data_IF_553815083106
#
_entry.id   IF_553815083106
#
_cell.length_a   1.000
_cell.length_b   1.000
_cell.length_c   1.000
_cell.angle_alpha   90.00
_cell.angle_beta   90.00
_cell.angle_gamma   90.00
#
_symmetry.space_group_name_H-M   'P 1'
#
loop_
_entity.id
_entity.type
_entity.pdbx_description
1 polymer ?
#
# COMPACT_ATOMS: atom_id res chain seq x y z
N UNK A 1 31.48 -36.28 -7.96
CA UNK A 1 30.51 -35.36 -7.48
C UNK A 1 30.81 -34.49 -7.09
N UNK A 2 31.96 -34.04 -6.21
CA UNK A 2 32.12 -33.04 -5.29
C UNK A 2 31.94 -31.18 -6.20
N UNK A 3 32.41 -31.67 -7.53
CA UNK A 3 32.57 -30.25 -8.87
C UNK A 3 31.43 -30.00 -8.99
N UNK A 4 30.33 -31.55 -9.58
CA UNK A 4 28.49 -31.20 -9.81
C UNK A 4 28.10 -30.01 -8.73
N UNK A 5 28.05 -30.41 -7.38
CA UNK A 5 27.54 -29.83 -6.23
C UNK A 5 28.16 -28.16 -6.29
N UNK A 6 29.25 -27.74 -6.47
CA UNK A 6 29.93 -26.81 -5.81
C UNK A 6 29.23 -25.78 -8.05
N UNK A 7 29.61 -26.57 -8.80
CA UNK A 7 29.01 -25.61 -10.04
C UNK A 7 27.49 -25.43 -9.40
N UNK A 8 26.60 -26.30 -9.08
CA UNK A 8 25.09 -26.01 -8.82
C UNK A 8 24.75 -25.18 -8.05
N UNK A 9 25.72 -25.29 -7.35
CA UNK A 9 25.74 -23.57 -5.79
C UNK A 9 25.87 -22.38 -6.49
N UNK A 10 27.14 -22.72 -7.20
CA UNK A 10 28.04 -21.59 -8.06
C UNK A 10 26.62 -21.03 -8.79
N UNK A 11 25.83 -21.87 -9.66
CA UNK A 11 24.81 -21.18 -10.43
C UNK A 11 23.37 -21.45 -9.63
N UNK A 12 23.11 -21.50 -7.88
CA UNK A 12 22.24 -21.21 -7.51
C UNK A 12 22.52 -19.64 -7.04
N UNK A 13 23.68 -19.26 -6.42
CA UNK A 13 24.06 -18.08 -6.26
C UNK A 13 24.59 -17.04 -7.45
N UNK A 14 24.39 -17.18 -8.38
CA UNK A 14 24.32 -16.68 -9.44
C UNK A 14 22.70 -16.39 -10.20
N UNK A 15 21.86 -17.72 -9.62
CA UNK A 15 20.73 -17.29 -10.21
C UNK A 15 19.97 -16.63 -9.21
N UNK A 16 20.48 -16.25 -8.11
CA UNK A 16 20.25 -15.32 -6.73
C UNK A 16 20.73 -14.25 -6.69
N UNK A 17 21.77 -13.89 -7.33
CA UNK A 17 22.27 -12.37 -7.83
C UNK A 17 21.54 -11.83 -9.16
N UNK A 18 21.48 -12.74 -10.36
CA UNK A 18 20.49 -12.82 -11.72
C UNK A 18 19.14 -12.02 -10.93
N UNK A 19 18.60 -12.50 -9.88
CA UNK A 19 17.08 -12.40 -9.76
C UNK A 19 17.06 -11.15 -8.66
N UNK A 20 18.53 -10.35 -8.94
CA UNK A 20 18.53 -8.79 -8.21
C UNK A 20 18.52 -7.97 -9.76
N UNK A 21 17.66 -8.52 -10.37
CA UNK A 21 17.09 -7.81 -11.06
C UNK A 21 16.27 -6.60 -10.39
N UNK A 22 17.24 -5.39 -9.65
CA UNK A 22 16.07 -4.24 -9.00
C UNK A 22 15.64 -3.48 -9.27
N UNK A 23 14.11 -4.08 -9.66
CA UNK A 23 13.16 -3.57 -10.03
C UNK A 23 12.65 -2.29 -9.77
N UNK A 24 13.26 -0.96 -10.55
CA UNK A 24 12.86 0.51 -10.05
C UNK A 24 11.45 1.18 -10.28
N UNK A 25 10.66 1.04 -8.86
CA UNK A 25 9.76 1.85 -8.75
C UNK A 25 9.82 3.04 -9.43
N UNK A 26 8.51 3.83 -10.05
CA UNK A 26 8.50 4.86 -10.78
C UNK A 26 8.82 6.10 -9.28
N UNK A 27 8.58 5.93 -8.30
CA UNK A 27 8.91 7.04 -7.06
C UNK A 27 10.41 6.93 -7.05
N UNK A 28 11.25 5.76 -7.42
CA UNK A 28 12.79 6.25 -7.64
C UNK A 28 13.61 7.50 -7.80
N UNK A 29 13.07 7.94 -9.08
CA UNK A 29 13.18 9.09 -9.90
C UNK A 29 12.93 10.35 -9.25
N UNK A 30 11.58 10.74 -8.96
CA UNK A 30 11.33 12.11 -8.09
C UNK A 30 12.34 11.73 -6.47
N UNK A 31 12.78 10.71 -5.92
CA UNK A 31 12.98 10.95 -4.87
C UNK A 31 14.49 11.12 -4.86
N UNK A 32 15.28 10.32 -5.76
CA UNK A 32 16.47 11.10 -6.15
C UNK A 32 16.94 12.19 -6.66
N UNK A 33 16.11 12.85 -7.07
CA UNK A 33 16.29 14.35 -7.38
C UNK A 33 16.08 15.28 -6.71
N UNK A 34 14.97 15.01 -5.68
CA UNK A 34 14.84 15.96 -4.23
C UNK A 34 15.53 15.50 -3.64
N UNK A 35 16.63 14.36 -3.47
CA UNK A 35 17.61 14.35 -2.39
C UNK A 35 19.02 14.97 -2.95
N UNK A 36 18.72 15.36 -4.01
CA UNK A 36 20.11 16.18 -4.17
C UNK A 36 19.82 17.73 -4.89
N UNK A 37 18.81 17.89 -4.54
CA UNK A 37 18.68 19.38 -4.46
C UNK A 37 19.11 19.99 -2.86
N UNK A 38 19.25 21.34 -2.91
CA UNK A 38 19.41 22.00 -1.69
C UNK A 38 18.43 21.20 -0.61
N UNK A 39 19.25 21.15 0.75
CA UNK A 39 18.30 20.67 2.00
C UNK A 39 17.91 22.23 1.86
N UNK A 40 16.05 21.31 1.81
CA UNK A 40 14.96 22.25 2.23
C UNK A 40 13.53 21.91 2.50
N UNK A 41 13.31 20.67 2.37
CA UNK A 41 12.43 19.51 2.89
C UNK A 41 12.45 18.15 3.49
N UNK A 42 11.86 18.04 4.62
CA UNK A 42 12.20 16.79 4.97
C UNK A 42 11.48 15.66 3.80
N UNK A 43 12.15 14.69 3.35
CA UNK A 43 11.52 13.27 2.92
C UNK A 43 10.67 12.31 3.49
N UNK A 44 9.38 12.85 3.57
CA UNK A 44 8.69 10.93 4.03
C UNK A 44 7.98 10.13 2.99
N UNK A 45 8.91 8.63 3.06
CA UNK A 45 7.87 8.07 2.47
C UNK A 45 6.97 7.13 3.32
N UNK A 46 5.76 6.59 2.82
CA UNK A 46 5.06 6.24 3.48
C UNK A 46 3.89 5.24 2.71
N UNK A 47 3.66 4.11 3.17
CA UNK A 47 2.93 3.51 2.27
C UNK A 47 2.39 2.21 3.29
N UNK A 48 1.98 0.70 2.96
CA UNK A 48 1.73 -0.15 3.74
C UNK A 48 2.59 -1.10 3.72
N UNK A 49 2.69 -1.97 4.51
CA UNK A 49 3.76 -3.41 4.79
C UNK A 49 4.25 -3.55 3.57
N UNK A 50 5.26 -4.06 3.37
CA UNK A 50 5.89 -4.95 2.45
C UNK A 50 5.43 -4.22 1.40
N UNK A 51 5.19 -2.99 1.11
CA UNK A 51 5.27 -2.55 -0.67
C UNK A 51 6.62 -1.91 -0.68
N UNK A 52 7.98 -2.49 0.00
CA UNK A 52 9.27 -2.25 -0.57
C UNK A 52 9.85 -0.53 -0.34
N UNK A 53 8.68 0.47 1.06
CA UNK A 53 9.69 1.23 1.23
C UNK A 53 11.13 1.18 1.47
N UNK A 54 11.62 0.60 2.16
CA UNK A 54 13.33 0.72 2.50
C UNK A 54 14.33 -0.15 1.27
N UNK A 55 13.55 -0.84 0.29
CA UNK A 55 14.07 -1.24 -0.69
C UNK A 55 14.09 0.03 -1.59
N UNK A 56 13.18 1.05 -1.75
CA UNK A 56 13.12 2.22 -2.49
C UNK A 56 14.37 3.22 -2.18
N UNK A 57 14.46 3.08 -1.11
CA UNK A 57 15.69 4.47 -0.24
C UNK A 57 16.62 3.94 -0.03
N UNK A 58 16.89 2.71 -0.25
CA UNK A 58 18.06 2.09 -0.39
C UNK A 58 18.77 2.35 -1.89
N UNK A 59 18.01 1.48 -2.81
CA UNK A 59 18.18 2.20 -4.13
C UNK A 59 18.48 3.82 -4.67
N UNK A 60 17.50 4.76 -3.93
CA UNK A 60 17.85 5.77 -4.06
C UNK A 60 19.66 6.14 -3.64
N UNK A 61 19.51 5.98 -2.28
CA UNK A 61 20.70 5.70 -1.65
C UNK A 61 22.40 5.57 -2.79
N UNK A 62 21.93 4.48 -3.37
CA UNK A 62 23.01 3.85 -4.32
C UNK A 62 22.89 4.28 -5.64
N UNK A 63 22.03 5.08 -5.98
CA UNK A 63 21.78 5.85 -7.14
C UNK A 63 23.05 7.09 -6.77
N UNK A 64 22.78 7.63 -5.70
CA UNK A 64 23.11 9.36 -5.38
C UNK A 64 24.87 8.83 -5.25
N UNK A 65 25.00 7.77 -4.46
CA UNK A 65 26.82 6.94 -4.46
C UNK A 65 27.54 7.15 -6.08
N UNK A 66 26.51 6.22 -6.94
CA UNK A 66 27.09 6.36 -8.24
C UNK A 66 27.16 8.39 -8.87
N UNK A 67 26.29 9.03 -8.67
CA UNK A 67 26.55 9.70 -9.24
C UNK A 67 27.40 10.51 -8.70
N UNK A 68 27.69 10.60 -7.61
CA UNK A 68 28.83 11.60 -6.60
C UNK A 68 29.76 10.98 -7.23
N UNK A 69 30.76 9.54 -7.48
CA UNK A 69 31.45 8.81 -8.29
C UNK A 69 31.23 9.60 -9.32
N UNK A 70 30.56 9.67 -10.13
CA UNK A 70 31.08 9.95 -11.80
C UNK A 70 31.43 11.16 -11.46
N UNK A 71 30.91 12.65 -10.81
CA UNK A 71 31.37 13.67 -10.88
C UNK A 71 32.31 14.07 -9.73
N UNK A 72 33.78 14.13 -9.75
CA UNK A 72 34.82 14.68 -8.88
C UNK A 72 33.88 16.20 -7.73
N UNK A 73 33.60 16.64 -8.94
CA UNK A 73 32.94 18.26 -8.51
C UNK A 73 31.79 18.16 -7.43
N UNK A 74 31.15 17.12 -7.63
CA UNK A 74 30.16 17.28 -6.09
C UNK A 74 30.29 16.67 -4.97
N UNK A 75 30.51 17.22 -3.76
CA UNK A 75 31.00 16.55 -2.46
C UNK A 75 30.80 15.85 -2.10
N UNK A 76 31.32 14.32 -1.33
CA UNK A 76 30.68 13.09 -0.92
C UNK A 76 29.71 13.03 -0.54
N UNK A 77 28.37 12.69 -0.13
CA UNK A 77 27.25 12.68 0.55
C UNK A 77 27.75 11.16 1.06
N UNK A 78 27.59 11.37 2.09
CA UNK A 78 27.51 10.58 3.45
C UNK A 78 26.17 10.10 4.01
N UNK A 79 26.25 9.01 4.18
CA UNK A 79 24.53 8.55 4.73
C UNK A 79 24.74 7.50 6.21
N UNK A 80 23.86 7.57 6.79
CA UNK A 80 23.17 7.19 8.05
C UNK A 80 21.85 6.79 8.34
N UNK A 81 21.56 5.38 8.93
CA UNK A 81 20.26 4.77 8.63
C UNK A 81 20.36 3.60 10.30
N UNK A 82 18.99 4.40 10.54
CA UNK A 82 18.69 3.53 11.75
C UNK A 82 17.07 3.26 11.88
N UNK A 83 17.12 2.18 12.23
CA UNK A 83 15.40 1.47 12.35
C UNK A 83 14.95 2.16 14.40
N UNK A 84 14.26 2.04 13.95
CA UNK A 84 13.55 2.21 15.88
C UNK A 84 12.83 1.21 16.00
N UNK A 85 12.84 0.24 15.32
CA UNK A 85 12.63 -1.26 15.26
C UNK A 85 13.45 -2.07 16.30
N UNK A 86 14.42 -1.94 16.88
CA UNK A 86 15.26 -2.31 17.14
C UNK A 86 14.92 -2.77 19.16
N UNK A 87 15.60 -4.03 19.25
CA UNK A 87 14.99 -3.93 20.72
C UNK A 87 14.85 -2.88 21.85
N UNK A 88 14.08 -2.81 22.33
CA UNK A 88 13.62 -1.75 23.76
C UNK A 88 12.74 -0.70 23.06
N UNK A 89 12.41 0.17 23.95
CA UNK A 89 11.60 1.84 23.77
C UNK A 89 12.38 2.66 23.24
N UNK A 90 12.47 2.55 21.52
CA UNK A 90 13.06 3.94 21.19
C UNK A 90 12.56 5.36 21.69
N UNK A 91 13.01 6.30 22.42
CA UNK A 91 13.21 7.44 22.52
C UNK A 91 13.63 9.11 22.23
N UNK A 92 13.09 10.02 22.62
CA UNK A 92 14.14 11.35 21.94
C UNK A 92 15.50 11.00 22.03
N UNK A 93 15.64 10.36 23.00
CA UNK A 93 17.21 10.55 23.34
C UNK A 93 17.98 9.61 22.04
N UNK A 94 16.97 8.36 21.63
CA UNK A 94 17.47 7.74 20.96
C UNK A 94 17.65 8.27 19.40
N UNK A 95 16.44 9.03 19.10
CA UNK A 95 16.23 10.04 17.73
C UNK A 95 17.58 11.40 17.69
N UNK A 96 17.70 11.57 18.95
CA UNK A 96 19.07 12.95 18.80
C UNK A 96 20.31 12.12 18.67
N UNK A 97 20.71 10.78 19.32
CA UNK A 97 21.81 10.11 18.99
C UNK A 97 21.87 9.84 17.69
N UNK A 98 20.81 9.72 16.97
CA UNK A 98 21.26 9.13 15.27
C UNK A 98 21.06 10.47 14.53
N UNK A 99 20.77 11.29 15.09
CA UNK A 99 20.91 13.13 14.36
C UNK A 99 22.45 13.61 14.53
N UNK A 100 22.33 13.28 15.40
CA UNK A 100 24.01 13.67 16.04
C UNK A 100 24.78 12.96 15.25
N UNK A 101 25.11 11.64 14.91
CA UNK A 101 25.94 10.78 14.21
C UNK A 101 25.98 11.29 12.58
N UNK A 102 24.45 11.80 11.80
CA UNK A 102 24.54 12.36 10.94
C UNK A 102 25.00 13.97 10.88
N UNK A 103 25.17 14.59 11.61
CA UNK A 103 25.73 15.56 11.95
C UNK A 103 27.01 15.57 11.76
N UNK A 104 27.93 14.77 12.53
CA UNK A 104 28.84 14.78 12.96
C UNK A 104 29.44 14.19 11.34
N UNK A 105 29.15 13.24 10.76
CA UNK A 105 29.05 12.73 9.30
C UNK A 105 29.06 14.24 8.42
N UNK A 106 28.16 15.04 8.25
CA UNK A 106 28.00 16.15 7.62
C UNK A 106 29.09 16.92 7.69
N UNK A 107 29.57 17.19 8.79
CA UNK A 107 30.82 17.86 9.29
C UNK A 107 31.79 17.86 8.46
N UNK A 108 32.16 16.02 8.42
CA UNK A 108 33.32 15.49 7.83
C UNK A 108 33.28 15.76 6.42
N UNK A 109 32.04 15.56 5.55
CA UNK A 109 31.78 15.39 4.34
C UNK A 109 31.35 16.73 3.24
N UNK A 110 30.62 17.59 3.98
CA UNK A 110 29.99 18.65 3.83
C UNK A 110 28.11 18.53 3.70
N UNK A 111 28.06 17.04 3.59
CA UNK A 111 26.31 16.96 3.72
C UNK A 111 26.29 15.12 4.19
N UNK A 112 25.27 15.32 4.94
CA UNK A 112 24.72 13.50 5.22
C UNK A 112 23.16 13.35 4.92
N UNK A 113 23.06 12.29 4.38
CA UNK A 113 21.35 11.53 4.50
C UNK A 113 21.11 10.89 5.50
N UNK A 114 20.05 11.16 6.55
CA UNK A 114 19.33 10.58 7.70
C UNK A 114 18.45 10.00 7.08
N UNK A 115 18.16 8.51 7.30
CA UNK A 115 17.25 7.71 6.85
C UNK A 115 16.73 7.24 8.49
N UNK A 116 15.51 7.45 8.37
CA UNK A 116 15.02 7.09 10.01
C UNK A 116 13.34 6.34 9.32
N UNK A 117 13.71 4.81 10.01
CA UNK A 117 12.63 3.79 9.59
C UNK A 117 11.88 3.45 10.64
N UNK A 118 10.53 3.47 10.39
CA UNK A 118 9.61 3.08 11.64
C UNK A 118 9.83 4.01 12.35
N UNK A 119 9.94 5.27 12.12
CA UNK A 119 10.06 6.04 13.22
C UNK A 119 8.84 6.70 14.06
N UNK A 120 7.15 5.91 13.54
CA UNK A 120 6.31 6.01 14.21
C UNK A 120 6.37 5.47 15.22
N UNK A 121 7.02 4.75 16.01
CA UNK A 121 7.17 3.89 17.41
C UNK A 121 8.07 4.42 18.08
N UNK A 122 8.92 5.97 17.79
CA UNK A 122 9.17 7.17 18.99
C UNK A 122 7.77 7.70 19.48
N UNK A 123 7.70 7.63 20.64
CA UNK A 123 7.02 8.68 21.08
C UNK A 123 6.94 9.85 20.83
N UNK A 124 6.33 11.19 20.39
CA UNK A 124 6.13 12.54 20.13
C UNK A 124 7.98 13.07 19.43
N UNK A 125 7.77 12.04 18.41
CA UNK A 125 8.81 11.66 17.44
C UNK A 125 8.71 13.46 16.53
N UNK A 126 7.87 13.99 16.02
CA UNK A 126 7.61 14.73 15.52
C UNK A 126 8.11 16.09 15.64
N UNK A 127 8.05 16.48 17.03
CA UNK A 127 8.17 17.74 17.99
C UNK A 127 9.64 17.26 18.06
N UNK A 128 10.63 16.17 18.40
CA UNK A 128 11.97 16.36 18.04
C UNK A 128 12.65 16.59 16.71
N UNK A 129 12.14 15.68 15.72
CA UNK A 129 12.42 16.05 14.22
C UNK A 129 12.70 17.75 14.31
N UNK A 130 11.07 18.32 14.57
CA UNK A 130 11.08 19.66 14.36
C UNK A 130 12.04 20.42 15.12
N UNK A 131 12.02 19.84 16.09
CA UNK A 131 13.12 20.52 16.86
C UNK A 131 14.86 20.54 16.20
N UNK A 132 15.17 19.46 15.90
CA UNK A 132 16.19 18.66 15.58
C UNK A 132 16.79 20.07 14.18
N UNK A 133 15.22 19.30 13.54
CA UNK A 133 15.46 20.24 11.41
C UNK A 133 15.64 21.99 11.98
N UNK A 134 15.05 22.56 12.36
CA UNK A 134 15.22 24.21 12.96
C UNK A 134 16.15 24.32 13.43
N UNK A 135 16.89 23.66 14.51
CA UNK A 135 18.16 23.98 14.80
C UNK A 135 19.09 23.57 13.55
N UNK A 136 19.15 22.80 12.36
CA UNK A 136 20.06 22.52 11.37
C UNK A 136 19.88 23.61 10.60
N UNK A 137 18.78 23.75 10.50
CA UNK A 137 18.20 25.39 9.40
C UNK A 137 18.71 26.42 9.71
N UNK A 138 18.70 26.96 11.36
CA UNK A 138 19.30 28.46 11.76
C UNK A 138 21.24 28.18 11.64
N UNK A 139 21.44 27.10 11.75
CA UNK A 139 22.92 26.56 11.91
C UNK A 139 23.55 26.23 10.66
N UNK A 140 22.60 26.09 9.50
CA UNK A 140 23.05 26.22 7.94
C UNK A 140 24.12 24.78 7.57
N UNK A 141 23.29 23.57 8.39
CA UNK A 141 23.85 22.54 8.62
C UNK A 141 23.12 21.50 7.54
N UNK A 142 24.15 20.70 6.60
CA UNK A 142 23.23 19.95 5.07
C UNK A 142 23.33 18.30 5.66
N UNK A 143 22.49 18.07 6.61
CA UNK A 143 21.54 17.36 7.05
C UNK A 143 19.85 17.18 6.32
N UNK A 144 19.65 16.05 4.93
CA UNK A 144 19.17 15.78 4.28
C UNK A 144 18.12 14.47 5.28
N UNK A 145 17.10 14.45 5.10
CA UNK A 145 16.36 13.60 6.41
C UNK A 145 15.46 13.03 5.52
N UNK A 146 15.48 11.38 5.42
CA UNK A 146 14.40 10.72 5.09
C UNK A 146 13.28 9.99 6.17
N UNK A 147 13.01 10.33 6.08
CA UNK A 147 11.63 9.26 7.35
C UNK A 147 10.89 8.20 6.23
N UNK A 148 10.55 7.31 7.16
CA UNK A 148 9.79 5.91 6.69
C UNK A 148 8.98 5.15 7.38
N UNK A 149 7.56 5.10 7.24
CA UNK A 149 6.83 4.51 8.21
C UNK A 149 5.71 3.63 7.58
N UNK A 150 5.56 2.42 8.29
CA UNK A 150 4.31 1.84 7.40
C UNK A 150 3.21 1.83 7.81
N UNK A 151 2.87 2.69 9.05
CA UNK A 151 1.44 3.37 8.74
C UNK A 151 1.44 4.80 8.47
N UNK A 152 0.63 4.64 7.05
CA UNK A 152 0.38 6.52 6.25
C UNK A 152 -0.44 6.85 7.73
N UNK A 153 -1.72 6.53 8.10
CA UNK A 153 -2.57 7.32 8.88
C UNK A 153 -1.33 8.35 10.07
N UNK A 154 -0.80 7.40 10.76
CA UNK A 154 0.27 7.66 12.22
C UNK A 154 0.98 8.44 11.53
N UNK A 155 1.61 8.34 10.34
CA UNK A 155 2.71 9.35 9.70
C UNK A 155 1.89 10.60 9.23
N UNK A 156 0.82 10.46 8.53
CA UNK A 156 -0.17 11.72 8.38
C UNK A 156 -0.62 12.70 9.29
N UNK A 157 -1.14 11.97 10.82
CA UNK A 157 -1.39 12.77 11.65
C UNK A 157 -0.43 13.82 12.36
N UNK A 158 0.93 12.93 12.73
CA UNK A 158 2.55 13.69 13.55
C UNK A 158 2.67 14.84 12.50
N UNK A 159 3.01 14.55 11.14
CA UNK A 159 3.36 15.73 10.19
C UNK A 159 1.85 16.73 10.19
N UNK A 160 0.97 16.95 9.78
CA UNK A 160 -0.33 17.56 10.17
C UNK A 160 0.06 18.60 11.41
N UNK A 161 0.13 18.00 12.56
CA UNK A 161 0.38 18.88 13.45
C UNK A 161 1.60 19.78 13.76
N UNK A 162 2.77 19.49 13.98
CA UNK A 162 3.63 20.07 13.77
C UNK A 162 4.38 20.49 12.59
N UNK A 163 4.51 19.88 11.38
CA UNK A 163 5.59 19.74 10.72
C UNK A 163 5.21 20.18 9.06
N UNK A 164 3.84 21.35 9.19
CA UNK A 164 3.79 21.84 8.13
C UNK A 164 4.41 22.35 7.58
N UNK A 165 4.72 22.69 6.59
CA UNK A 165 5.66 23.27 5.20
C UNK A 165 6.88 22.99 5.64
N UNK A 166 7.04 22.24 6.12
CA UNK A 166 8.52 21.20 6.14
C UNK A 166 8.91 19.71 5.42
N UNK A 167 8.04 19.20 4.90
CA UNK A 167 8.07 18.07 4.25
C UNK A 167 7.34 17.90 2.94
N UNK A 168 7.81 16.49 1.94
CA UNK A 168 6.97 16.08 0.78
C UNK A 168 6.84 14.61 1.07
N UNK A 169 5.82 14.60 0.93
CA UNK A 169 6.06 12.70 1.26
C UNK A 169 5.38 12.06 -0.35
N UNK A 170 6.66 11.27 -0.72
CA UNK A 170 6.43 10.13 -1.41
C UNK A 170 5.34 8.98 -0.87
N UNK A 171 4.18 8.64 -1.68
CA UNK A 171 3.62 7.72 -1.26
C UNK A 171 3.44 6.41 -2.44
N UNK A 172 4.15 5.40 -1.73
CA UNK A 172 3.87 4.01 -2.06
C UNK A 172 2.79 3.50 -2.01
N UNK A 173 1.83 3.23 -3.01
CA UNK A 173 0.75 2.15 -2.91
C UNK A 173 1.08 0.42 -3.24
N UNK A 174 0.58 -0.34 -2.87
CA UNK A 174 0.36 -1.94 -3.15
C UNK A 174 0.69 -2.02 -4.51
N UNK A 175 1.58 -3.27 -5.29
CA UNK A 175 2.29 -3.54 -6.27
C UNK A 175 1.06 -3.54 -7.79
N UNK A 176 0.81 -3.36 -8.28
CA UNK A 176 -0.13 -2.84 -10.00
C UNK A 176 0.64 -4.35 -10.31
N UNK A 177 -0.46 -4.65 -11.21
CA UNK A 177 -0.30 -5.75 -11.90
C UNK A 177 0.83 -5.58 -13.36
N UNK A 178 0.78 -4.77 -13.84
CA UNK A 178 1.92 -4.03 -14.86
C UNK A 178 3.85 -3.92 -13.84
N UNK A 179 3.20 -3.86 -12.45
CA UNK A 179 4.80 -3.80 -11.71
C UNK A 179 5.32 -5.50 -11.19
N UNK A 180 4.18 -6.25 -10.87
CA UNK A 180 4.33 -7.62 -10.98
C UNK A 180 4.92 -8.56 -12.27
N UNK A 181 3.92 -8.15 -13.43
CA UNK A 181 4.38 -8.93 -14.47
C UNK A 181 5.51 -8.05 -14.97
N UNK A 182 5.93 -7.15 -15.02
CA UNK A 182 7.56 -7.00 -15.13
C UNK A 182 8.26 -7.39 -14.32
N UNK A 183 8.42 -7.33 -12.96
CA UNK A 183 9.12 -7.61 -12.03
C UNK A 183 9.41 -9.51 -12.09
N UNK A 184 8.44 -9.75 -11.84
CA UNK A 184 8.03 -11.39 -10.96
C UNK A 184 7.78 -12.50 -12.43
N UNK A 185 7.10 -11.92 -13.82
CA UNK A 185 6.53 -12.39 -14.73
C UNK A 185 5.17 -13.20 -14.60
N UNK A 186 4.39 -12.12 -14.00
CA UNK A 186 3.01 -12.56 -13.54
C UNK A 186 2.42 -12.79 -14.52
N UNK A 187 1.68 -13.69 -14.82
CA UNK A 187 0.30 -14.03 -15.96
C UNK A 187 -1.09 -12.60 -14.82
N UNK A 188 -1.57 -12.73 -15.54
CA UNK A 188 -2.86 -11.85 -15.42
C UNK A 188 -3.92 -12.65 -14.22
N UNK A 189 -3.68 -14.22 -14.15
CA UNK A 189 -4.85 -14.51 -13.48
C UNK A 189 -3.81 -14.67 -12.40
N UNK A 190 -2.48 -15.11 -12.47
CA UNK A 190 -1.76 -14.76 -11.06
C UNK A 190 -2.00 -13.43 -9.99
N UNK A 191 -2.18 -12.80 -10.88
CA UNK A 191 -2.25 -11.27 -10.20
C UNK A 191 -3.40 -10.99 -10.17
N UNK A 192 -4.38 -11.42 -10.16
CA UNK A 192 -5.96 -11.89 -9.89
C UNK A 192 -5.95 -12.77 -8.18
N UNK A 193 -5.36 -13.59 -8.40
CA UNK A 193 -5.52 -14.47 -7.55
C UNK A 193 -4.48 -14.18 -6.31
N UNK A 194 -3.22 -13.81 -6.62
CA UNK A 194 -2.08 -13.83 -5.51
C UNK A 194 -1.90 -12.50 -5.25
N UNK A 195 -2.81 -11.09 -6.01
CA UNK A 195 -1.96 -10.38 -5.70
C UNK A 195 -1.01 -9.54 -5.84
N UNK A 196 -0.22 -8.67 -5.11
CA UNK A 196 0.71 -7.53 -5.56
C UNK A 196 1.76 -7.41 -4.43
N UNK A 197 1.84 -8.75 -3.52
CA UNK A 197 3.04 -8.61 -2.52
C UNK A 197 4.23 -9.39 -3.40
N UNK A 198 5.54 -8.05 -3.08
CA UNK A 198 6.57 -8.63 -4.01
C UNK A 198 7.08 -9.82 -3.22
N UNK A 199 7.53 -9.91 -1.77
CA UNK A 199 7.69 -10.90 -1.11
C UNK A 199 7.48 -12.29 -0.90
N UNK A 200 6.02 -11.78 -1.66
CA UNK A 200 5.15 -13.79 -1.82
C UNK A 200 5.08 -13.98 -2.75
N UNK A 201 5.78 -13.31 -4.13
CA UNK A 201 5.96 -14.13 -5.42
C UNK A 201 6.89 -15.04 -6.11
N UNK A 202 8.02 -14.87 -4.91
CA UNK A 202 8.74 -16.76 -5.30
C UNK A 202 8.10 -17.59 -4.74
N UNK A 203 6.92 -17.39 -3.81
CA UNK A 203 6.28 -18.74 -3.36
C UNK A 203 4.75 -19.31 -3.98
N UNK A 204 4.30 -18.55 -5.25
CA UNK A 204 2.84 -18.58 -5.61
C UNK A 204 3.32 -20.06 -6.82
N UNK A 205 4.34 -20.91 -6.63
CA UNK A 205 4.42 -22.11 -6.92
C UNK A 205 4.05 -23.33 -6.23
N UNK A 206 3.71 -22.74 -4.79
CA UNK A 206 3.37 -23.43 -4.11
C UNK A 206 2.45 -22.91 -2.70
N UNK A 207 1.00 -23.21 -3.33
CA UNK A 207 0.38 -22.09 -2.99
C UNK A 207 0.01 -22.44 -1.40
N UNK A 208 -0.20 -23.48 -1.36
CA UNK A 208 -0.12 -23.45 0.64
C UNK A 208 1.10 -22.78 1.50
N UNK A 209 2.00 -22.87 0.79
CA UNK A 209 3.40 -21.99 1.11
C UNK A 209 3.16 -20.66 1.31
N UNK A 210 2.73 -20.55 0.15
CA UNK A 210 2.45 -18.64 -0.45
C UNK A 210 1.53 -18.04 1.13
N UNK A 211 0.02 -19.05 1.19
CA UNK A 211 -1.03 -18.44 1.94
C UNK A 211 -0.78 -18.30 3.15
N UNK A 212 0.08 -19.44 3.89
CA UNK A 212 0.79 -19.38 5.29
C UNK A 212 2.07 -18.01 5.48
N UNK A 213 2.61 -17.69 4.03
CA UNK A 213 3.35 -16.24 4.15
C UNK A 213 2.68 -15.39 4.45
N UNK A 214 1.09 -15.14 3.32
CA UNK A 214 0.46 -14.01 3.66
C UNK A 214 -0.18 -13.94 4.56
N UNK A 215 -0.74 -15.04 5.64
CA UNK A 215 -1.42 -14.97 6.76
C UNK A 215 -0.61 -14.96 7.46
N UNK A 216 0.55 -15.30 8.06
CA UNK A 216 1.53 -15.23 9.19
C UNK A 216 2.40 -14.32 9.43
N UNK A 217 3.28 -14.21 7.93
CA UNK A 217 4.10 -12.78 8.04
C UNK A 217 3.35 -11.52 7.87
N UNK A 218 2.48 -11.24 6.96
CA UNK A 218 1.97 -10.01 6.09
C UNK A 218 0.75 -9.90 6.86
N UNK A 219 -0.45 -10.25 7.00
CA UNK A 219 -2.02 -10.17 7.22
C UNK A 219 -1.44 -9.80 8.90
N UNK A 220 -0.79 -11.17 10.12
CA UNK A 220 -0.58 -11.30 11.61
C UNK A 220 0.02 -9.92 12.04
N UNK A 221 1.53 -9.66 11.44
CA UNK A 221 2.40 -8.95 11.81
C UNK A 221 1.54 -7.44 11.52
N UNK A 222 0.96 -7.14 10.14
CA UNK A 222 0.38 -6.19 10.06
C UNK A 222 -1.32 -5.81 11.18
N UNK A 223 -1.51 -6.36 11.30
CA UNK A 223 -2.51 -6.05 12.51
C UNK A 223 -2.31 -6.11 13.76
N UNK A 224 -1.37 -6.77 14.38
CA UNK A 224 -0.64 -6.50 15.62
C UNK A 224 0.26 -5.83 16.03
N UNK A 225 0.88 -5.51 14.60
CA UNK A 225 2.19 -3.52 14.80
C UNK A 225 2.08 -2.85 14.51
N UNK A 226 0.76 -2.75 13.27
CA UNK A 226 0.35 -1.59 12.73
C UNK A 226 -1.53 -0.71 13.12
N UNK A 227 -1.83 -2.02 13.18
CA UNK A 227 -3.27 -1.57 13.47
C UNK A 227 -3.84 -1.19 14.88
N UNK A 228 -3.14 -2.10 15.56
CA UNK A 228 -3.29 -2.21 17.03
C UNK A 228 -2.45 -0.91 17.91
N UNK A 229 -1.59 -0.32 17.19
CA UNK A 229 -0.51 0.71 17.34
C UNK A 229 -1.48 2.04 17.19
N UNK A 230 -2.09 2.17 16.08
CA UNK A 230 -3.14 3.43 15.44
C UNK A 230 -3.82 3.78 16.61
N UNK A 231 -4.63 3.25 17.41
CA UNK A 231 -6.05 3.65 18.08
C UNK A 231 -5.74 2.63 19.00
N UNK A 232 -6.13 2.67 20.48
CA UNK A 232 -7.17 1.68 21.20
C UNK A 232 -7.74 1.10 20.67
N UNK A 233 -7.74 -0.68 20.62
CA UNK A 233 -8.57 -1.13 20.25
C UNK A 233 -9.17 -2.17 21.65
N UNK A 234 -10.92 -1.65 21.54
CA UNK A 234 -11.03 -2.58 22.88
C UNK A 234 -11.29 -4.10 22.78
N UNK A 235 -11.78 -4.53 21.41
CA UNK A 235 -11.94 -5.37 21.03
C UNK A 235 -10.65 -6.41 19.78
N UNK A 236 -9.67 -6.57 19.79
CA UNK A 236 -8.31 -6.93 18.82
C UNK A 236 -9.19 -8.24 18.17
N UNK A 237 -9.68 -9.42 18.68
CA UNK A 237 -10.64 -10.37 18.05
C UNK A 237 -11.82 -10.04 17.21
N UNK A 238 -12.63 -9.19 17.41
CA UNK A 238 -13.40 -8.25 16.99
C UNK A 238 -12.88 -7.79 15.63
N UNK A 239 -11.70 -6.97 15.69
CA UNK A 239 -11.37 -6.04 14.40
C UNK A 239 -10.45 -7.55 13.93
N UNK A 240 -10.16 -8.43 14.06
CA UNK A 240 -9.69 -9.50 13.72
C UNK A 240 -10.81 -9.80 12.23
N UNK A 241 -12.06 -10.34 13.06
CA UNK A 241 -13.10 -11.11 12.81
C UNK A 241 -13.77 -9.86 11.17
N UNK A 242 -13.97 -8.56 11.52
CA UNK A 242 -13.92 -7.56 10.32
C UNK A 242 -13.17 -8.03 9.39
N UNK A 243 -11.72 -7.78 9.78
CA UNK A 243 -11.08 -8.02 8.69
C UNK A 243 -10.89 -9.36 7.64
N UNK A 244 -11.52 -10.58 8.06
CA UNK A 244 -11.56 -11.66 7.48
C UNK A 244 -12.97 -11.46 7.22
N UNK A 245 -14.11 -11.01 7.44
CA UNK A 245 -15.50 -10.47 6.64
C UNK A 245 -15.02 -9.85 5.29
N UNK A 246 -14.06 -8.93 5.40
CA UNK A 246 -13.80 -7.95 4.30
C UNK A 246 -13.28 -8.80 3.28
N UNK A 247 -12.21 -9.56 3.62
CA UNK A 247 -11.56 -10.33 2.67
C UNK A 247 -12.75 -11.41 1.98
N UNK A 248 -13.53 -12.54 2.58
CA UNK A 248 -14.89 -12.76 2.31
C UNK A 248 -15.55 -12.35 1.18
N UNK A 249 -15.68 -11.21 1.80
CA UNK A 249 -16.43 -9.72 1.11
C UNK A 249 -16.49 -9.04 0.05
N UNK A 250 -15.39 -9.11 -0.03
CA UNK A 250 -14.48 -8.29 -1.24
C UNK A 250 -15.07 -7.72 -2.44
N UNK A 251 -15.15 -6.94 -2.85
CA UNK A 251 -16.18 -6.84 -4.25
C UNK A 251 -17.90 -6.40 -3.80
N UNK A 252 -17.78 -6.88 -2.54
CA UNK A 252 -19.10 -6.60 -2.37
C UNK A 252 -19.87 -5.63 -1.86
N UNK A 253 -21.24 -5.29 -1.84
CA UNK A 253 -21.41 -4.12 -0.76
C UNK A 253 -22.33 -5.05 0.24
N UNK A 254 -22.11 -4.95 1.68
CA UNK A 254 -22.63 -5.23 3.08
C UNK A 254 -22.75 -4.93 4.33
N UNK A 255 -24.30 -4.59 4.44
CA UNK A 255 -24.29 -3.30 5.39
C UNK A 255 -23.80 -3.53 7.05
N UNK A 256 -23.69 -2.66 7.53
CA UNK A 256 -23.30 -2.68 8.79
C UNK A 256 -24.32 -3.66 9.86
N UNK A 257 -25.31 -3.46 9.34
CA UNK A 257 -26.54 -4.25 10.15
C UNK A 257 -26.19 -5.70 9.56
N UNK A 258 -25.95 -6.00 8.61
CA UNK A 258 -25.73 -7.66 7.83
C UNK A 258 -24.23 -8.23 8.48
N UNK A 259 -23.01 -7.26 8.92
CA UNK A 259 -22.13 -7.47 9.48
C UNK A 259 -21.74 -7.60 10.99
N UNK A 260 -23.41 -7.04 11.34
CA UNK A 260 -23.26 -7.47 12.75
C UNK A 260 -24.23 -8.27 13.05
N UNK A 261 -24.84 -8.95 12.06
CA UNK A 261 -25.50 -10.76 12.16
C UNK A 261 -24.41 -11.35 11.90
N UNK A 262 -23.38 -11.52 11.23
CA UNK A 262 -22.44 -12.51 11.12
C UNK A 262 -21.53 -12.43 11.91
N UNK A 263 -20.75 -11.49 13.24
CA UNK A 263 -20.26 -11.77 14.35
C UNK A 263 -20.51 -11.21 15.48
N UNK A 264 -19.99 -12.24 16.32
CA UNK A 264 -20.11 -12.64 17.95
C UNK A 264 -19.28 -11.34 18.05
N UNK A 265 -20.63 -10.91 19.77
CA UNK A 265 -20.19 -9.93 20.44
C UNK A 265 -19.51 -8.48 19.36
N UNK A 266 -20.16 -8.08 18.24
CA UNK A 266 -20.10 -7.27 17.13
C UNK A 266 -20.16 -5.65 18.17
N UNK A 267 -20.71 -5.76 19.37
CA UNK A 267 -21.39 -4.19 19.97
C UNK A 267 -22.25 -3.36 18.69
N UNK A 268 -21.86 -2.36 17.93
CA UNK A 268 -22.54 -1.57 17.29
C UNK A 268 -22.03 -1.11 15.69
N UNK A 269 -22.52 -0.87 15.06
CA UNK A 269 -22.30 -0.42 13.72
C UNK A 269 -21.06 0.69 13.60
N UNK A 270 -21.10 1.86 14.75
CA UNK A 270 -20.03 2.61 14.72
C UNK A 270 -18.60 1.91 15.11
N UNK A 271 -18.52 0.99 15.80
CA UNK A 271 -17.24 0.20 16.06
C UNK A 271 -16.73 -0.42 14.92
N UNK A 272 -17.51 -0.82 14.04
CA UNK A 272 -17.46 -1.78 12.60
C UNK A 272 -17.07 -0.80 11.53
N UNK A 273 -17.70 0.15 11.65
CA UNK A 273 -17.08 1.30 10.39
C UNK A 273 -15.77 2.24 11.32
N UNK A 274 -15.65 2.09 12.80
CA UNK A 274 -14.04 2.92 13.20
C UNK A 274 -12.73 1.39 13.03
N UNK A 275 -13.46 0.29 13.05
CA UNK A 275 -12.48 -0.46 13.04
C UNK A 275 -12.05 -0.77 11.16
N UNK A 276 -13.09 -0.35 10.47
CA UNK A 276 -12.35 -0.45 9.04
C UNK A 276 -11.55 0.78 9.02
N UNK A 277 -11.82 1.62 9.12
CA UNK A 277 -11.29 3.24 9.37
C UNK A 277 -9.74 2.52 9.51
N UNK A 278 -9.43 1.94 10.48
CA UNK A 278 -8.07 1.33 10.99
C UNK A 278 -7.24 0.98 10.00
N UNK A 279 -8.55 -0.69 9.12
CA UNK A 279 -7.62 -1.37 8.64
C UNK A 279 -7.66 -0.53 7.22
N UNK A 280 -8.29 0.44 6.45
CA UNK A 280 -7.63 1.51 5.94
C UNK A 280 -6.63 2.37 5.69
N UNK A 281 -6.57 2.72 7.00
CA UNK A 281 -5.48 3.16 7.53
C UNK A 281 -4.29 2.73 7.35
N UNK A 282 -4.00 0.80 7.74
CA UNK A 282 -2.99 0.20 7.63
C UNK A 282 -2.67 -0.38 5.75
N UNK A 283 -3.40 0.16 5.29
CA UNK A 283 -3.78 -0.32 3.58
C UNK A 283 -4.24 -1.81 3.50
N UNK A 284 -4.67 -2.41 4.65
CA UNK A 284 -5.50 -3.58 3.91
C UNK A 284 -6.74 -3.66 3.51
N UNK A 285 -7.73 -3.16 4.19
CA UNK A 285 -9.51 -3.11 3.43
C UNK A 285 -10.20 -2.13 3.78
N UNK A 286 -10.92 -1.57 2.96
CA UNK A 286 -11.72 -0.64 3.09
C UNK A 286 -13.58 -0.42 3.09
N UNK A 287 -13.51 0.28 3.18
CA UNK A 287 -15.46 0.14 2.48
C UNK A 287 -15.25 1.34 1.78
N UNK A 288 -15.66 1.13 0.73
CA UNK A 288 -16.32 2.25 -0.53
C UNK A 288 -17.42 2.82 -0.67
N UNK A 289 -17.26 3.98 -0.44
CA UNK A 289 -19.05 4.51 -0.16
C UNK A 289 -20.07 4.74 -1.73
N UNK A 290 -21.19 4.65 -0.98
CA UNK A 290 -21.97 4.65 -2.13
C UNK A 290 -22.11 5.90 -2.66
N UNK A 291 -21.82 5.91 -4.26
CA UNK A 291 -22.15 7.24 -5.02
C UNK A 291 -23.67 7.62 -5.43
N UNK A 292 -23.98 8.99 -4.44
CA UNK A 292 -25.28 9.61 -4.47
C UNK A 292 -25.54 11.03 -5.12
N UNK A 293 -24.72 11.43 -5.93
CA UNK A 293 -24.43 12.47 -6.77
C UNK A 293 -23.71 14.28 -5.46
N UNK A 294 -24.68 14.04 -4.56
CA UNK A 294 -24.29 14.54 -3.09
C UNK A 294 -23.83 14.39 -1.96
N UNK A 295 -22.60 14.58 -1.82
CA UNK A 295 -21.23 14.01 -0.77
C UNK A 295 -22.21 14.05 1.03
N UNK A 296 -23.60 15.34 1.47
CA UNK A 296 -24.14 14.97 2.90
C UNK A 296 -24.52 13.39 2.90
N UNK A 297 -24.80 12.67 2.00
CA UNK A 297 -25.68 11.63 1.85
C UNK A 297 -24.84 10.36 1.87
N UNK A 298 -23.26 10.05 1.86
CA UNK A 298 -22.75 8.99 1.71
C UNK A 298 -22.17 8.29 3.25
N UNK A 299 -22.49 8.74 4.23
CA UNK A 299 -21.83 8.69 5.16
C UNK A 299 -22.97 7.20 5.54
N UNK A 300 -24.16 7.29 5.48
CA UNK A 300 -24.96 6.54 6.13
C UNK A 300 -25.14 5.32 4.93
N UNK A 301 -24.68 4.80 4.17
CA UNK A 301 -24.73 3.93 3.05
C UNK A 301 -23.98 2.94 3.55
N UNK A 302 -24.62 1.50 3.20
CA UNK A 302 -24.04 0.44 3.33
C UNK A 302 -22.63 0.47 2.55
N UNK A 303 -21.40 0.13 3.02
CA UNK A 303 -20.00 -0.09 2.04
C UNK A 303 -20.09 -1.21 1.53
N UNK A 304 -18.96 -0.71 -0.02
CA UNK A 304 -18.95 -2.06 -0.51
C UNK A 304 -17.49 -2.19 -0.17
N UNK A 305 -17.30 -3.61 0.45
CA UNK A 305 -15.86 -4.21 0.79
C UNK A 305 -14.99 -3.85 0.04
N UNK A 306 -14.03 -3.76 0.13
CA UNK A 306 -12.62 -3.51 -0.71
C UNK A 306 -11.30 -4.20 0.23
N UNK A 307 -10.50 -5.37 -0.57
CA UNK A 307 -9.25 -5.30 -0.04
C UNK A 307 -8.04 -4.60 -1.19
N UNK A 308 -7.19 -4.17 -0.41
CA UNK A 308 -6.20 -3.17 -0.96
C UNK A 308 -5.29 -4.01 -2.11
N UNK A 309 -5.41 -5.36 -1.32
CA UNK A 309 -4.26 -6.45 -2.13
C UNK A 309 -5.17 -7.52 -2.45
N UNK A 310 -4.95 -8.27 -3.49
CA UNK A 310 -5.77 -9.25 -3.47
C UNK A 310 -5.49 -11.09 -3.07
N UNK A 311 -4.23 -10.70 -2.58
CA UNK A 311 -3.00 -11.69 -1.63
C UNK A 311 -3.79 -12.10 -0.55
N UNK A 312 -4.93 -11.11 -0.23
CA UNK A 312 -5.58 -10.93 1.07
C UNK A 312 -6.54 -11.99 1.22
N UNK A 313 -7.26 -11.78 -0.12
CA UNK A 313 -8.53 -12.60 -0.41
C UNK A 313 -8.10 -13.97 -1.16
N UNK A 314 -6.99 -14.46 -1.48
CA UNK A 314 -6.18 -15.77 -2.13
C UNK A 314 -5.64 -15.95 -1.33
N UNK A 315 -5.18 -15.48 -0.31
CA UNK A 315 -5.04 -16.97 1.28
C UNK A 315 -6.30 -17.50 1.78
N UNK A 316 -7.22 -16.98 2.26
CA UNK A 316 -8.19 -17.38 2.13
C UNK A 316 -8.95 -18.29 1.42
N UNK A 317 -8.48 -18.18 0.10
CA UNK A 317 -9.39 -19.11 -0.80
C UNK A 317 -8.47 -20.68 -0.45
N UNK A 318 -7.24 -20.40 -0.58
CA UNK A 318 -6.70 -21.53 0.04
C UNK A 318 -6.31 -22.04 0.65
N UNK A 319 -6.78 -21.85 1.99
CA UNK A 319 -7.05 -22.00 3.34
C UNK A 319 -8.20 -22.89 3.57
N UNK A 320 -9.16 -22.39 2.25
CA UNK A 320 -10.28 -23.55 2.34
C UNK A 320 -10.37 -24.44 1.25
N UNK A 321 -9.05 -24.66 0.98
CA UNK A 321 -8.88 -25.86 -0.32
C UNK A 321 -8.82 -25.78 -1.90
N UNK A 322 -9.14 -23.85 -2.29
CA UNK A 322 -9.55 -23.19 -3.26
C UNK A 322 -7.83 -22.66 -3.98
N UNK A 323 -7.26 -23.31 -4.93
CA UNK A 323 -6.03 -22.62 -5.21
C UNK A 323 -6.43 -22.57 -6.53
N UNK A 324 -5.97 -21.62 -7.58
CA UNK A 324 -5.96 -21.13 -8.59
C UNK A 324 -6.71 -21.45 -9.42
N UNK A 325 -6.18 -22.29 -10.01
CA UNK A 325 -7.29 -23.24 -10.63
C UNK A 325 -8.55 -23.53 -11.10
N UNK A 326 -8.45 -24.29 -9.12
CA UNK A 326 -10.17 -24.71 -9.07
C UNK A 326 -11.00 -23.27 -9.03
N UNK A 327 -10.30 -22.38 -8.49
CA UNK A 327 -11.04 -20.75 -8.64
C UNK A 327 -11.41 -20.60 -9.69
N UNK A 328 -10.39 -20.82 -11.07
CA UNK A 328 -10.93 -20.33 -12.44
C UNK A 328 -12.14 -20.86 -12.69
N UNK A 329 -12.17 -22.35 -12.50
CA UNK A 329 -13.32 -22.93 -12.59
C UNK A 329 -14.60 -22.90 -11.78
N UNK A 330 -14.72 -21.58 -10.98
CA UNK A 330 -15.93 -21.56 -10.45
C UNK A 330 -16.11 -19.51 -10.68
N UNK A 331 -17.03 -19.57 -11.54
CA UNK A 331 -17.04 -18.32 -11.74
C UNK A 331 -17.98 -17.75 -10.95
N UNK A 332 -18.51 -17.75 -9.93
CA UNK A 332 -19.04 -16.97 -8.84
C UNK A 332 -17.69 -16.29 -8.04
N UNK A 333 -16.35 -17.44 -7.95
CA UNK A 333 -15.18 -17.28 -6.64
C UNK A 333 -14.52 -15.85 -8.22
N UNK A 334 -14.30 -16.58 -9.21
CA UNK A 334 -13.18 -16.01 -9.94
C UNK A 334 -13.90 -14.72 -10.35
N UNK A 335 -14.80 -14.67 -10.37
CA UNK A 335 -15.22 -13.27 -10.49
C UNK A 335 -15.22 -11.86 -9.71
N UNK A 336 -15.76 -12.83 -8.17
CA UNK A 336 -15.15 -11.62 -7.17
C UNK A 336 -14.01 -11.24 -7.22
N UNK A 337 -13.10 -12.38 -7.50
CA UNK A 337 -11.73 -12.02 -7.30
C UNK A 337 -10.97 -11.07 -8.49
N UNK A 338 -12.09 -11.32 -9.64
CA UNK A 338 -11.72 -10.26 -10.61
C UNK A 338 -12.34 -8.68 -10.49
N UNK A 339 -13.39 -8.99 -10.04
CA UNK A 339 -13.95 -7.25 -9.54
C UNK A 339 -13.00 -6.48 -8.57
N UNK A 340 -12.47 -8.01 -7.23
CA UNK A 340 -11.48 -7.13 -6.32
C UNK A 340 -10.34 -6.49 -7.01
N UNK A 341 -9.50 -7.28 -7.70
CA UNK A 341 -8.21 -7.05 -8.23
C UNK A 341 -8.77 -5.46 -9.28
N UNK A 342 -9.56 -5.55 -9.97
CA UNK A 342 -9.59 -3.81 -10.51
C UNK A 342 -10.08 -2.86 -9.28
N UNK A 343 -10.82 -3.20 -8.51
CA UNK A 343 -10.60 -2.49 -7.24
C UNK A 343 -9.29 -2.25 -6.73
N UNK A 344 -8.62 -3.21 -6.56
CA UNK A 344 -7.14 -2.85 -5.64
C UNK A 344 -5.94 -2.23 -6.76
N UNK A 345 -6.26 -2.51 -7.84
CA UNK A 345 -5.80 -1.40 -9.41
C UNK A 345 -6.24 0.27 -9.18
N UNK A 346 -7.22 -0.01 -8.84
CA UNK A 346 -7.88 1.32 -8.78
C UNK A 346 -7.52 2.01 -7.16
N UNK A 347 -7.06 1.47 -6.29
CA UNK A 347 -6.71 1.89 -4.72
C UNK A 347 -5.16 2.44 -5.15
N UNK A 348 -4.38 1.20 -5.41
CA UNK A 348 -2.97 1.44 -5.92
C UNK A 348 -3.08 3.23 -6.41
N UNK A 349 -3.56 2.92 -7.50
CA UNK A 349 -3.26 4.39 -8.22
C UNK A 349 -4.05 5.65 -7.68
N UNK A 350 -4.85 5.76 -6.84
CA UNK A 350 -5.76 6.76 -5.75
C UNK A 350 -4.33 7.26 -4.63
N UNK A 351 -3.82 5.96 -4.01
CA UNK A 351 -2.64 5.60 -2.77
C UNK A 351 -1.34 6.72 -3.53
N UNK A 352 -0.84 6.63 -4.80
CA UNK A 352 0.16 7.22 -5.18
C UNK A 352 0.38 8.56 -5.77
N UNK A 353 -1.11 9.26 -5.99
CA UNK A 353 -1.18 10.73 -6.52
C UNK A 353 -1.53 11.55 -5.34
N UNK A 354 -0.86 12.76 -5.55
CA UNK A 354 -1.07 13.60 -4.44
C UNK A 354 -1.93 14.80 -3.93
N UNK A 355 -2.47 14.92 -5.00
CA UNK A 355 -3.93 15.73 -4.55
C UNK A 355 -4.81 16.16 -5.49
N UNK A 356 -5.10 15.06 -6.39
CA UNK A 356 -6.70 15.13 -6.85
C UNK A 356 -6.62 13.91 -7.31
N UNK A 357 -7.48 13.20 -6.29
CA UNK A 357 -7.89 11.76 -6.30
C UNK A 357 -9.25 11.56 -6.91
N UNK A 358 -9.08 11.18 -7.94
CA UNK A 358 -10.77 10.56 -7.99
C UNK A 358 -11.22 9.48 -7.13
N UNK A 359 -12.01 9.92 -6.43
CA UNK A 359 -12.64 9.27 -5.30
C UNK A 359 -13.56 8.33 -5.78
N UNK A 360 -12.91 6.90 -5.32
CA UNK A 360 -13.66 5.60 -5.72
C UNK A 360 -15.09 5.23 -4.65
N UNK A 361 -15.83 4.95 -5.42
CA UNK A 361 -17.51 4.74 -4.87
C UNK A 361 -18.02 3.65 -5.81
N UNK A 362 -18.91 2.78 -5.32
CA UNK A 362 -19.68 1.84 -6.27
C UNK A 362 -21.35 2.69 -6.23
N UNK A 363 -22.13 2.24 -6.80
CA UNK A 363 -23.58 2.81 -7.06
C UNK A 363 -24.34 1.84 -7.23
N UNK A 364 -25.25 1.71 -6.69
CA UNK A 364 -26.83 0.65 -6.49
C UNK A 364 -27.75 1.36 -6.16
N UNK A 365 -29.29 0.78 -7.08
CA UNK A 365 -30.53 1.91 -6.70
C UNK A 365 -31.33 0.81 -6.19
N UNK A 366 -30.76 -0.68 -5.77
CA UNK A 366 -31.55 -1.55 -4.81
C UNK A 366 -32.03 -2.86 -6.33
N UNK A 367 -31.79 -2.49 -7.43
CA UNK A 367 -32.25 -3.27 -8.44
C UNK A 367 -30.51 -3.86 -9.16
N UNK A 368 -30.09 -2.39 -9.65
CA UNK A 368 -28.65 -2.53 -10.14
C UNK A 368 -27.62 -1.67 -9.63
N UNK A 369 -26.55 -2.24 -10.41
CA UNK A 369 -25.48 -2.02 -9.96
C UNK A 369 -24.19 -1.29 -10.57
N UNK A 370 -23.40 -0.87 -10.44
CA UNK A 370 -22.41 0.15 -10.63
C UNK A 370 -21.08 -0.64 -9.87
N UNK A 371 -20.16 -1.33 -10.27
CA UNK A 371 -18.81 -1.96 -9.65
C UNK A 371 -18.21 -0.97 -9.36
N UNK A 372 -17.69 0.20 -10.29
CA UNK A 372 -17.21 1.28 -9.46
C UNK A 372 -17.57 2.43 -10.04
N UNK A 373 -17.83 3.71 -9.45
CA UNK A 373 -17.48 4.88 -9.75
C UNK A 373 -16.75 5.77 -9.94
N UNK A 374 -15.55 6.22 -10.67
CA UNK A 374 -14.46 7.56 -10.26
C UNK A 374 -15.27 8.64 -10.29
N UNK A 375 -15.00 9.30 -9.52
CA UNK A 375 -14.85 11.25 -9.47
C UNK A 375 -13.47 11.90 -9.55
N UNK A 376 -12.99 11.99 -10.42
CA UNK A 376 -12.11 13.09 -10.47
C UNK A 376 -11.93 14.54 -11.04
N UNK A 377 -12.67 15.46 -9.96
CA UNK A 377 -13.13 17.05 -10.27
C UNK A 377 -14.51 16.71 -10.94
N UNK A 378 -14.53 17.08 -12.44
CA UNK A 378 -15.93 17.26 -13.03
C UNK A 378 -16.09 15.94 -13.79
N UNK A 379 -15.22 15.02 -13.95
CA UNK A 379 -14.95 13.90 -15.08
C UNK A 379 -15.80 12.90 -13.87
N UNK A 380 -17.20 12.12 -14.28
CA UNK A 380 -17.09 10.98 -13.90
C UNK A 380 -17.36 9.80 -14.63
N UNK A 381 -16.63 8.56 -14.27
CA UNK A 381 -16.64 7.36 -14.72
C UNK A 381 -17.13 6.36 -14.06
N UNK A 382 -18.01 5.35 -14.60
CA UNK A 382 -18.49 4.58 -13.90
C UNK A 382 -18.58 3.36 -14.91
N UNK A 383 -17.88 1.86 -14.13
CA UNK A 383 -17.02 0.75 -14.77
C UNK A 383 -18.05 -0.58 -13.79
N UNK A 384 -17.88 -1.32 -15.20
CA UNK A 384 -18.11 -2.70 -14.90
C UNK A 384 -17.21 -3.75 -15.49
N UNK A 385 -16.97 -4.55 -14.49
CA UNK A 385 -15.90 -5.45 -14.28
C UNK A 385 -16.70 -7.10 -14.74
N UNK A 386 -15.95 -7.11 -15.92
CA UNK A 386 -16.61 -8.45 -16.74
C UNK A 386 -15.21 -9.66 -16.78
N UNK A 387 -15.68 -10.74 -15.89
CA UNK A 387 -14.22 -11.73 -16.34
C UNK A 387 -15.24 -12.92 -16.86
N UNK A 388 -16.36 -13.04 -17.24
CA UNK A 388 -16.82 -14.03 -17.93
C UNK A 388 -16.95 -14.70 -19.52
N UNK A 389 -17.09 -15.35 -20.40
CA UNK A 389 -16.79 -15.26 -21.57
C UNK A 389 -17.58 -14.28 -22.26
N UNK A 390 -18.91 -14.23 -22.08
CA UNK A 390 -19.82 -13.14 -22.49
C UNK A 390 -20.12 -11.73 -21.99
N UNK A 391 -20.01 -11.03 -22.34
CA UNK A 391 -20.63 -9.50 -22.00
C UNK A 391 -21.52 -9.61 -21.02
N UNK A 392 -22.60 -10.02 -20.76
CA UNK A 392 -23.53 -10.43 -20.01
C UNK A 392 -24.36 -9.31 -20.04
N UNK A 393 -25.10 -8.82 -19.29
CA UNK A 393 -25.85 -7.80 -18.88
C UNK A 393 -24.92 -6.21 -18.41
N UNK A 394 -24.97 -5.72 -19.03
CA UNK A 394 -24.75 -3.92 -18.16
C UNK A 394 -25.89 -3.20 -18.36
N UNK A 395 -27.00 -3.82 -18.15
CA UNK A 395 -28.20 -2.87 -17.31
C UNK A 395 -27.93 -1.68 -16.37
N UNK A 396 -26.68 -1.81 -15.17
CA UNK A 396 -26.47 -1.18 -14.09
C UNK A 396 -25.68 0.23 -14.44
N UNK A 397 -24.84 0.11 -15.84
CA UNK A 397 -24.31 1.02 -16.50
C UNK A 397 -25.24 1.64 -17.21
N UNK A 398 -26.57 1.50 -18.23
CA UNK A 398 -27.38 2.06 -18.43
C UNK A 398 -28.45 3.25 -17.59
N UNK A 399 -28.28 2.00 -16.57
CA UNK A 399 -29.74 2.91 -15.38
C UNK A 399 -28.34 3.90 -14.83
N UNK A 400 -27.25 3.80 -14.69
CA UNK A 400 -26.65 5.13 -13.79
C UNK A 400 -26.60 6.18 -14.83
N UNK A 401 -26.20 5.90 -16.19
CA UNK A 401 -26.14 6.95 -17.14
C UNK A 401 -27.40 7.50 -17.74
N UNK A 402 -28.77 7.25 -17.55
CA UNK A 402 -29.73 7.92 -17.11
C UNK A 402 -30.09 8.51 -16.09
N UNK A 403 -29.62 8.36 -14.88
CA UNK A 403 -29.36 9.12 -13.79
C UNK A 403 -28.43 10.34 -13.98
N UNK A 404 -27.06 10.03 -14.06
CA UNK A 404 -25.80 10.67 -14.36
C UNK A 404 -25.46 10.68 -16.14
N UNK A 405 -26.24 11.84 -16.94
CA UNK A 405 -25.91 11.66 -18.17
C UNK A 405 -24.55 11.98 -18.81
N UNK A 406 -23.81 12.60 -17.78
CA UNK A 406 -22.48 13.59 -18.28
C UNK A 406 -21.49 12.24 -17.75
N UNK A 407 -21.71 11.30 -17.39
CA UNK A 407 -20.62 10.07 -17.15
C UNK A 407 -20.06 9.04 -17.63
N UNK A 408 -19.19 8.87 -18.51
CA UNK A 408 -18.50 7.96 -19.37
C UNK A 408 -18.22 6.39 -18.62
N UNK A 409 -18.95 5.30 -19.14
CA UNK A 409 -19.26 4.48 -19.47
C UNK A 409 -18.24 3.87 -19.56
N UNK A 410 -17.39 3.09 -18.70
CA UNK A 410 -16.44 1.73 -18.93
C UNK A 410 -16.77 0.56 -18.89
N UNK A 411 -16.13 -0.75 -20.03
CA UNK A 411 -16.59 -1.91 -19.56
C UNK A 411 -15.16 -2.65 -19.64
N UNK A 412 -14.70 -3.29 -18.57
CA UNK A 412 -13.46 -3.64 -18.25
C UNK A 412 -13.48 -5.16 -18.66
N UNK A 413 -12.60 -5.92 -19.18
CA UNK A 413 -12.18 -7.31 -19.00
C UNK A 413 -13.05 -7.61 -20.06
N UNK A 414 -14.03 -8.92 -20.41
CA UNK A 414 -14.42 -9.46 -21.03
C UNK A 414 -15.36 -8.59 -22.61
N UNK A 415 -14.96 -8.17 -23.36
CA UNK A 415 -16.04 -7.36 -24.60
C UNK A 415 -15.60 -5.97 -24.72
N UNK A 416 -14.82 -5.36 -23.11
CA UNK A 416 -14.19 -3.74 -23.34
C UNK A 416 -13.09 -3.77 -23.22
N UNK A 417 -12.84 -3.17 -22.38
CA UNK A 417 -11.20 -2.35 -22.33
C UNK A 417 -9.92 -3.88 -21.33
N UNK A 418 -9.16 -4.19 -22.12
CA UNK A 418 -7.75 -5.25 -21.15
C UNK A 418 -7.82 -5.02 -19.80
N UNK A 419 -7.78 -5.69 -18.98
CA UNK A 419 -7.44 -5.66 -17.71
C UNK A 419 -6.03 -5.57 -17.73
N UNK A 420 -5.35 -5.86 -18.82
CA UNK A 420 -3.78 -5.61 -18.63
C UNK A 420 -3.31 -3.92 -18.94
#
# INVERSE_FOLDING_TARGET
>A
MKNILLSALSKITQLDEQVKMTIERKELIPLVARLQEPRRFLQVVAGPRHVGKTTLVRQALERLQRATQASPATAPQTQHSASADGPGLQGRVWLGTQWQVARALAAQAGSCVLVLDEIQKVSNWTEEVKRLWDEDTAAGRDVRVVILGSAPLLIARGLSESMAGRFEITRLGHWRYAEMRDAFGFSLEQFIFFGGYPGAAPLVHDETRWAAYVSDALIETTISKDVLLMAPVQKPALLRRVFDLACVYSGQILSYQKMLGQLDDAGNTTTLAHYLDLLEGAGMACGLPKYMGQVVRQRASSPKLQVFNNALMGCHWVAQGLGLKAAQLRPDVWGRLAESAVGTELLARHLTHSSRHPIIHYWNNGQKEVDYVLRDGPTLQALEVKSGHNLGNVSGLSAFLQQFAHAQPLVIGTGGMPLD
#
